data_IF_408606980903
#
_entry.id   IF_408606980903
#
_cell.length_a   1.000
_cell.length_b   1.000
_cell.length_c   1.000
_cell.angle_alpha   90.00
_cell.angle_beta   90.00
_cell.angle_gamma   90.00
#
_symmetry.space_group_name_H-M   'P 1'
#
loop_
_entity.id
_entity.type
_entity.pdbx_description
1 polymer ?
#
# COMPACT_ATOMS: atom_id res chain seq x y z
N UNK A 1 11.62 -13.31 15.95
CA UNK A 1 11.18 -14.98 16.16
C UNK A 1 11.29 -15.78 14.76
N UNK A 2 10.72 -14.94 13.45
CA UNK A 2 11.45 -15.58 11.93
C UNK A 2 10.29 -15.88 11.67
N UNK A 3 10.54 -16.54 10.52
CA UNK A 3 9.49 -17.36 9.75
C UNK A 3 9.41 -19.29 9.73
N UNK A 4 8.29 -19.43 10.33
CA UNK A 4 7.37 -21.10 10.42
C UNK A 4 7.31 -20.82 8.93
N UNK A 5 6.93 -22.15 8.05
CA UNK A 5 6.21 -22.53 7.49
C UNK A 5 5.45 -24.45 8.02
N UNK A 6 4.02 -24.14 7.79
CA UNK A 6 3.42 -25.52 8.27
C UNK A 6 2.81 -25.89 7.06
N UNK A 7 2.59 -26.92 7.15
CA UNK A 7 1.76 -27.85 5.85
C UNK A 7 1.49 -29.27 6.47
N UNK A 8 0.88 -30.06 5.69
CA UNK A 8 0.21 -31.12 5.56
C UNK A 8 -0.06 -32.40 4.82
N UNK A 9 0.98 -33.77 4.88
CA UNK A 9 1.29 -34.19 3.93
C UNK A 9 0.68 -35.74 4.06
N UNK A 10 0.41 -35.96 5.58
CA UNK A 10 -0.11 -37.02 5.82
C UNK A 10 -1.72 -37.56 5.87
N UNK A 11 -2.28 -36.81 5.74
CA UNK A 11 -3.80 -36.63 5.70
C UNK A 11 -4.31 -36.97 4.32
N UNK A 12 -5.37 -38.17 4.29
CA UNK A 12 -6.25 -38.66 3.19
C UNK A 12 -5.21 -39.23 2.45
N UNK A 13 -4.22 -40.42 2.87
CA UNK A 13 -3.39 -41.20 1.98
C UNK A 13 -2.54 -40.47 1.63
N UNK A 14 -2.08 -39.10 1.82
CA UNK A 14 -0.99 -38.17 0.88
C UNK A 14 -1.40 -37.59 -0.28
N UNK A 15 -2.82 -37.66 -0.57
CA UNK A 15 -3.47 -36.96 -1.93
C UNK A 15 -4.32 -36.06 -1.25
N UNK A 16 -4.33 -35.54 -2.42
CA UNK A 16 -5.84 -34.28 -2.64
C UNK A 16 -6.31 -35.22 -3.82
N UNK A 17 -8.00 -34.42 -3.57
CA UNK A 17 -9.25 -35.25 -4.19
C UNK A 17 -9.01 -35.83 -5.83
N UNK A 18 -7.72 -34.70 -6.29
CA UNK A 18 -7.73 -34.54 -7.65
C UNK A 18 -6.80 -36.02 -8.13
N UNK A 19 -6.42 -36.57 -6.78
CA UNK A 19 -5.17 -37.76 -6.98
C UNK A 19 -3.51 -36.88 -6.89
N UNK A 20 -3.19 -36.17 -6.70
CA UNK A 20 -2.23 -35.09 -6.65
C UNK A 20 -1.79 -35.22 -5.47
N UNK A 21 -0.31 -35.27 -5.11
CA UNK A 21 0.19 -35.79 -4.17
C UNK A 21 0.27 -33.94 -3.12
N UNK A 22 0.06 -34.76 -1.99
CA UNK A 22 -0.27 -33.63 -0.47
C UNK A 22 1.43 -32.79 -0.30
N UNK A 23 2.38 -33.81 -1.21
CA UNK A 23 3.88 -33.43 -1.49
C UNK A 23 4.18 -31.94 -1.51
N UNK A 24 2.70 -31.31 -2.71
CA UNK A 24 2.83 -29.87 -3.37
C UNK A 24 2.81 -28.73 -2.21
N UNK A 25 1.87 -29.37 -1.16
CA UNK A 25 2.01 -28.21 0.04
C UNK A 25 3.56 -28.44 0.61
N UNK A 26 4.52 -29.25 0.88
CA UNK A 26 5.80 -28.89 1.00
C UNK A 26 6.45 -28.11 -0.24
N UNK A 27 5.89 -28.23 -1.27
CA UNK A 27 6.50 -27.62 -1.99
C UNK A 27 6.40 -25.82 -2.30
N UNK A 28 5.25 -25.31 -2.03
CA UNK A 28 4.54 -24.79 -2.42
C UNK A 28 5.31 -23.94 -0.64
N UNK A 29 5.41 -24.25 0.88
CA UNK A 29 5.64 -24.19 1.61
C UNK A 29 7.05 -23.49 1.56
N UNK A 30 8.17 -24.70 1.20
CA UNK A 30 9.40 -24.13 0.70
C UNK A 30 9.92 -22.81 -0.08
N UNK A 31 9.15 -22.96 -1.23
CA UNK A 31 9.40 -21.32 -1.84
C UNK A 31 9.02 -20.37 -1.12
N UNK A 32 7.49 -20.52 -0.85
CA UNK A 32 7.07 -19.15 0.03
C UNK A 32 8.15 -19.13 1.22
N UNK A 33 8.51 -19.50 2.18
CA UNK A 33 9.00 -19.36 2.88
C UNK A 33 10.88 -18.86 2.53
N UNK A 34 11.16 -19.46 1.22
CA UNK A 34 12.32 -19.26 1.16
C UNK A 34 12.09 -17.85 0.57
N UNK A 35 11.15 -17.63 0.07
CA UNK A 35 11.31 -15.78 -0.67
C UNK A 35 11.05 -14.64 0.55
N UNK A 36 10.19 -15.22 1.30
CA UNK A 36 10.40 -14.31 2.56
C UNK A 36 11.57 -13.99 3.34
N UNK A 37 12.10 -15.54 3.43
CA UNK A 37 13.56 -15.29 4.25
C UNK A 37 14.38 -14.84 3.64
N UNK A 38 14.58 -15.02 2.25
CA UNK A 38 15.87 -14.35 1.67
C UNK A 38 15.49 -12.98 1.10
N UNK A 39 14.31 -12.48 1.18
CA UNK A 39 14.10 -10.69 0.84
C UNK A 39 13.97 -9.86 2.11
N UNK A 40 13.64 -10.70 2.85
CA UNK A 40 13.78 -10.32 4.77
C UNK A 40 15.03 -9.89 5.19
N UNK A 41 16.48 -10.51 4.62
CA UNK A 41 17.52 -10.83 4.64
C UNK A 41 18.31 -9.83 4.25
N UNK A 42 17.87 -9.27 3.02
CA UNK A 42 18.74 -8.49 1.83
C UNK A 42 18.16 -6.84 2.06
N UNK A 43 16.50 -6.94 2.49
CA UNK A 43 16.27 -5.51 2.86
C UNK A 43 16.28 -5.41 4.23
N UNK A 44 16.26 -5.91 5.13
CA UNK A 44 15.87 -5.87 6.68
C UNK A 44 17.02 -5.81 7.98
N UNK A 45 17.06 -7.38 7.96
CA UNK A 45 17.73 -7.73 8.58
C UNK A 45 18.20 -8.99 8.28
N UNK A 46 19.91 -9.10 7.64
CA UNK A 46 20.69 -10.53 7.89
C UNK A 46 20.40 -11.15 8.38
N UNK A 47 20.53 -11.36 9.67
CA UNK A 47 19.82 -12.73 10.48
C UNK A 47 18.86 -13.00 10.57
N UNK A 48 18.13 -12.62 9.95
CA UNK A 48 16.78 -13.31 9.99
C UNK A 48 17.07 -14.48 10.02
N UNK A 49 15.76 -15.33 11.43
CA UNK A 49 15.80 -16.40 11.29
C UNK A 49 14.24 -17.48 10.41
N UNK A 50 15.27 -18.40 9.90
CA UNK A 50 14.29 -19.30 8.66
C UNK A 50 14.14 -20.48 10.25
N UNK A 51 13.07 -20.28 10.62
CA UNK A 51 12.32 -21.67 11.41
C UNK A 51 12.58 -22.78 10.30
N UNK A 52 12.24 -24.10 11.30
CA UNK A 52 11.94 -25.06 10.29
C UNK A 52 10.27 -25.32 9.80
N UNK A 53 10.42 -26.30 8.67
CA UNK A 53 9.52 -26.27 8.23
C UNK A 53 8.23 -27.85 8.89
N UNK A 54 7.31 -27.54 9.39
CA UNK A 54 6.40 -28.69 10.29
C UNK A 54 5.59 -29.86 9.30
N UNK A 55 5.58 -30.48 9.34
CA UNK A 55 4.57 -31.50 8.51
C UNK A 55 3.87 -32.02 9.62
N UNK A 56 2.42 -31.30 10.37
CA UNK A 56 1.66 -30.82 11.29
C UNK A 56 0.06 -31.00 10.79
N UNK A 57 -1.19 -31.78 10.95
CA UNK A 57 -2.48 -31.64 10.75
C UNK A 57 -3.01 -30.40 11.37
N UNK A 58 -2.07 -29.08 11.47
CA UNK A 58 -2.83 -28.12 11.56
C UNK A 58 -4.10 -27.67 10.53
N UNK A 59 -5.51 -27.20 10.81
CA UNK A 59 -6.97 -27.34 10.24
C UNK A 59 -6.64 -26.68 9.38
N UNK A 60 -5.66 -25.56 8.87
CA UNK A 60 -5.28 -24.51 7.81
C UNK A 60 -4.84 -25.27 6.91
N UNK A 61 -3.88 -26.32 7.11
CA UNK A 61 -2.79 -26.73 6.32
C UNK A 61 -3.21 -28.35 5.58
N UNK A 62 -4.53 -28.94 6.35
CA UNK A 62 -4.77 -29.81 6.29
C UNK A 62 -6.25 -29.99 5.12
N UNK A 63 -7.05 -29.19 5.54
CA UNK A 63 -8.42 -28.64 5.29
C UNK A 63 -8.65 -28.41 3.86
N UNK A 64 -7.64 -27.81 3.12
CA UNK A 64 -7.64 -26.99 2.19
C UNK A 64 -7.58 -28.24 1.01
N UNK A 65 -8.38 -28.75 -0.11
CA UNK A 65 -8.63 -29.59 -1.31
C UNK A 65 -7.54 -29.45 -1.97
N UNK A 66 -6.84 -28.31 -2.35
CA UNK A 66 -5.51 -27.76 -2.93
C UNK A 66 -3.94 -28.09 -1.74
N UNK A 67 -3.23 -27.09 -2.31
CA UNK A 67 -1.69 -27.01 -2.22
C UNK A 67 -2.18 -25.91 -1.04
N UNK A 68 -1.68 -26.25 0.44
CA UNK A 68 -1.53 -24.92 1.01
C UNK A 68 -0.99 -25.35 2.19
N UNK A 69 0.05 -24.18 2.90
CA UNK A 69 0.56 -23.88 4.06
C UNK A 69 0.07 -23.27 4.97
N UNK A 70 0.46 -23.28 6.43
CA UNK A 70 0.08 -22.09 7.36
C UNK A 70 1.27 -21.47 7.33
N UNK A 71 1.44 -20.13 7.56
CA UNK A 71 2.52 -19.35 7.73
C UNK A 71 2.72 -18.35 9.15
N UNK A 72 3.32 -18.45 9.54
CA UNK A 72 3.54 -18.08 10.72
C UNK A 72 5.27 -17.51 10.83
N UNK A 73 5.12 -15.85 10.57
CA UNK A 73 5.92 -15.07 10.47
C UNK A 73 6.87 -13.92 11.46
N UNK A 74 5.65 -14.00 12.55
CA UNK A 74 5.82 -12.42 13.75
C UNK A 74 5.32 -13.41 15.08
N UNK A 75 5.75 -12.47 16.44
CA UNK A 75 5.16 -12.88 17.24
C UNK A 75 4.89 -11.91 17.92
N UNK A 76 3.31 -11.53 18.13
CA UNK A 76 2.84 -10.20 18.20
C UNK A 76 3.25 -10.26 20.22
N UNK A 77 3.71 -11.16 20.63
CA UNK A 77 4.46 -10.67 21.87
C UNK A 77 5.89 -10.19 21.91
N UNK A 78 6.20 -10.57 20.97
CA UNK A 78 7.84 -9.82 20.53
C UNK A 78 7.93 -8.31 20.35
N UNK A 79 8.53 -7.45 21.24
CA UNK A 79 8.92 -5.99 20.83
C UNK A 79 9.68 -6.30 19.21
N UNK A 80 10.61 -6.94 19.55
CA UNK A 80 11.51 -6.91 18.20
C UNK A 80 10.78 -7.21 16.99
N UNK A 81 10.07 -8.18 16.78
CA UNK A 81 9.42 -8.60 15.54
C UNK A 81 8.27 -7.66 15.38
N UNK A 82 7.28 -6.89 17.00
CA UNK A 82 6.53 -5.66 16.16
C UNK A 82 6.75 -4.57 15.54
N UNK A 83 7.92 -4.26 15.46
CA UNK A 83 8.54 -2.87 14.93
C UNK A 83 8.38 -3.80 13.61
N UNK A 84 8.75 -4.84 12.78
CA UNK A 84 8.84 -5.31 11.46
C UNK A 84 7.04 -5.23 11.12
N UNK A 85 6.40 -5.80 12.61
CA UNK A 85 4.87 -6.06 11.90
C UNK A 85 4.10 -4.87 11.91
N UNK A 86 4.36 -3.74 12.10
CA UNK A 86 3.80 -2.83 12.19
C UNK A 86 4.78 -1.87 11.06
N UNK A 87 5.61 -1.87 10.31
CA UNK A 87 6.05 -1.20 9.54
C UNK A 87 5.55 -1.93 7.92
N UNK A 88 4.58 -0.52 7.59
CA UNK A 88 3.95 -1.05 6.25
C UNK A 88 4.65 -1.38 5.20
N UNK A 89 6.13 -0.97 5.01
CA UNK A 89 6.99 -1.45 4.08
C UNK A 89 7.51 -3.53 4.34
N UNK A 90 7.31 -3.10 5.70
CA UNK A 90 7.98 -4.88 5.54
C UNK A 90 6.78 -5.49 5.91
N UNK A 91 5.38 -5.30 5.26
CA UNK A 91 4.12 -6.04 5.42
C UNK A 91 4.22 -6.04 3.72
N UNK A 92 4.32 -5.17 2.85
CA UNK A 92 4.66 -4.88 1.78
C UNK A 92 5.55 -5.97 1.17
N UNK A 93 6.53 -5.81 1.32
CA UNK A 93 8.15 -6.84 1.28
C UNK A 93 7.54 -8.05 1.42
N UNK A 94 7.42 -8.34 2.31
CA UNK A 94 6.70 -10.20 3.16
C UNK A 94 5.13 -10.42 2.14
N UNK A 95 4.69 -9.62 1.69
CA UNK A 95 3.40 -10.04 0.91
C UNK A 95 3.69 -10.46 -0.51
N UNK A 96 4.52 -9.55 -0.99
CA UNK A 96 5.25 -9.39 -2.27
C UNK A 96 5.85 -10.90 -2.30
N UNK A 97 6.59 -10.85 -0.96
CA UNK A 97 7.28 -12.14 -1.52
C UNK A 97 6.68 -14.00 -1.38
N UNK A 98 5.65 -13.56 -0.66
CA UNK A 98 4.49 -14.51 -0.29
C UNK A 98 4.23 -14.85 -1.95
N UNK A 99 3.54 -13.55 -2.76
CA UNK A 99 3.23 -13.65 -4.04
C UNK A 99 4.33 -14.17 -5.10
N UNK A 100 5.62 -14.06 -4.84
CA UNK A 100 6.32 -14.67 -5.82
C UNK A 100 6.98 -15.97 -5.42
N UNK A 101 6.29 -16.36 -4.35
CA UNK A 101 6.57 -17.79 -3.76
C UNK A 101 5.24 -18.79 -4.73
N UNK A 102 4.20 -18.32 -4.70
CA UNK A 102 2.81 -18.96 -4.89
C UNK A 102 3.30 -18.86 -6.28
N UNK A 103 3.97 -17.97 -7.05
CA UNK A 103 4.06 -17.66 -8.47
C UNK A 103 4.80 -18.62 -8.97
N UNK A 104 6.07 -18.62 -8.56
CA UNK A 104 7.22 -19.61 -8.60
C UNK A 104 6.56 -21.24 -8.54
N UNK A 105 5.82 -21.06 -7.44
CA UNK A 105 4.84 -22.74 -7.71
C UNK A 105 3.70 -22.74 -8.75
N UNK A 106 3.16 -22.31 -9.06
CA UNK A 106 2.15 -22.09 -10.02
C UNK A 106 2.81 -22.30 -11.03
N UNK A 107 3.88 -21.36 -11.70
CA UNK A 107 4.92 -21.28 -12.76
C UNK A 107 5.76 -22.98 -13.38
N UNK A 108 5.72 -23.52 -12.08
CA UNK A 108 6.91 -25.21 -12.18
C UNK A 108 5.61 -26.01 -12.19
N UNK A 109 4.33 -25.56 -11.77
CA UNK A 109 3.16 -26.85 -11.89
C UNK A 109 2.58 -26.91 -13.30
N UNK A 110 2.31 -25.79 -14.29
CA UNK A 110 2.06 -25.43 -15.50
C UNK A 110 3.36 -24.92 -16.70
N UNK A 111 4.44 -25.51 -16.36
CA UNK A 111 5.33 -25.26 -16.69
C UNK A 111 5.47 -23.78 -17.68
N UNK A 112 5.03 -23.04 -16.79
CA UNK A 112 5.13 -21.59 -17.79
C UNK A 112 6.24 -20.60 -16.86
N UNK A 113 6.70 -19.34 -17.47
CA UNK A 113 7.56 -18.55 -17.41
C UNK A 113 7.24 -17.76 -16.30
N UNK A 114 8.38 -17.78 -15.08
CA UNK A 114 8.19 -16.83 -13.74
C UNK A 114 8.46 -15.50 -14.51
N UNK A 115 7.67 -14.51 -14.38
CA UNK A 115 7.58 -13.31 -14.61
C UNK A 115 6.38 -12.37 -13.67
N UNK A 116 7.59 -11.41 -12.87
CA UNK A 116 6.46 -10.75 -11.45
C UNK A 116 6.14 -9.42 -12.14
N UNK A 117 5.00 -9.20 -11.87
CA UNK A 117 4.33 -8.33 -12.15
C UNK A 117 5.27 -6.54 -11.64
N UNK A 118 5.19 -5.35 -12.29
CA UNK A 118 6.36 -4.63 -11.87
C UNK A 118 5.72 -4.04 -10.36
N UNK A 119 6.30 -3.38 -9.90
CA UNK A 119 6.08 -1.96 -8.61
C UNK A 119 5.30 -1.25 -9.41
N UNK A 120 4.23 -0.28 -8.28
CA UNK A 120 3.52 0.55 -8.75
C UNK A 120 4.82 1.99 -9.54
N UNK A 121 4.08 2.91 -10.40
CA UNK A 121 4.70 4.14 -10.78
C UNK A 121 5.54 5.03 -9.27
N UNK A 122 6.19 5.50 -9.73
CA UNK A 122 6.37 6.72 -8.73
C UNK A 122 6.36 8.14 -9.17
N UNK A 123 6.70 9.43 -8.74
CA UNK A 123 7.23 10.72 -9.02
C UNK A 123 5.92 10.95 -10.22
N UNK A 124 4.57 10.80 -10.02
CA UNK A 124 3.60 11.01 -10.97
C UNK A 124 2.89 12.34 -11.03
N UNK A 125 2.77 13.20 -11.86
CA UNK A 125 2.67 14.42 -11.86
C UNK A 125 2.03 15.08 -12.96
N UNK A 126 0.92 15.73 -12.81
CA UNK A 126 0.19 16.13 -14.15
C UNK A 126 0.56 17.93 -14.09
N UNK A 127 1.13 18.11 -15.45
CA UNK A 127 0.96 20.11 -15.94
C UNK A 127 0.37 20.45 -17.30
N UNK A 128 0.05 21.57 -17.16
CA UNK A 128 -0.30 22.06 -18.36
C UNK A 128 0.66 22.52 -19.39
N UNK A 129 0.14 21.71 -20.22
CA UNK A 129 1.39 22.30 -21.04
C UNK A 129 1.82 23.69 -21.86
N UNK A 130 0.96 24.97 -21.35
CA UNK A 130 1.21 26.38 -21.24
C UNK A 130 0.00 26.59 -21.06
N UNK A 131 0.32 28.20 -20.35
CA UNK A 131 -1.07 28.85 -19.70
C UNK A 131 -2.22 29.27 -20.70
N UNK A 132 -3.18 28.89 -19.97
CA UNK A 132 -4.37 28.85 -20.81
C UNK A 132 -5.04 27.70 -21.77
N UNK A 133 -4.19 26.44 -21.91
CA UNK A 133 -4.51 25.43 -22.80
C UNK A 133 -5.03 24.48 -22.02
N UNK A 134 -5.89 23.71 -22.45
CA UNK A 134 -6.29 22.47 -21.91
C UNK A 134 -5.79 21.11 -22.02
N UNK A 135 -4.77 21.38 -22.70
CA UNK A 135 -3.60 20.37 -23.21
C UNK A 135 -2.65 20.04 -21.47
N UNK A 136 -2.91 18.74 -21.33
CA UNK A 136 -2.17 18.24 -20.22
C UNK A 136 -1.15 17.13 -20.25
N UNK A 137 0.17 17.31 -19.61
CA UNK A 137 1.08 16.26 -19.56
C UNK A 137 1.52 15.80 -18.25
N UNK A 138 1.16 14.33 -18.79
CA UNK A 138 1.20 13.57 -17.69
C UNK A 138 2.60 12.90 -17.67
N UNK A 139 3.56 12.56 -16.28
CA UNK A 139 4.84 12.12 -16.37
C UNK A 139 4.89 11.62 -15.26
N UNK A 140 5.92 10.46 -14.77
CA UNK A 140 6.13 9.49 -13.96
C UNK A 140 7.76 8.74 -14.11
N UNK A 141 7.93 7.74 -13.26
CA UNK A 141 9.26 7.16 -13.20
C UNK A 141 8.79 5.77 -13.09
N UNK A 142 9.36 4.79 -13.55
CA UNK A 142 9.62 3.54 -13.18
C UNK A 142 10.14 3.06 -11.73
N UNK A 143 9.68 2.29 -10.98
CA UNK A 143 9.84 2.06 -9.53
C UNK A 143 10.73 0.85 -9.74
N UNK A 144 12.21 0.85 -9.69
CA UNK A 144 12.83 -0.80 -10.25
C UNK A 144 12.70 -1.11 -8.54
N UNK A 145 12.51 -2.85 -9.36
CA UNK A 145 12.72 -3.67 -8.18
C UNK A 145 14.28 -4.43 -8.05
N UNK A 146 14.57 -3.89 -6.80
CA UNK A 146 15.92 -4.40 -7.14
C UNK A 146 16.62 -5.93 -6.31
N UNK A 147 15.11 -6.73 -6.13
CA UNK A 147 15.55 -7.75 -5.97
C UNK A 147 14.41 -8.71 -6.88
N UNK A 148 14.11 -7.97 -8.01
CA UNK A 148 13.28 -8.85 -8.74
C UNK A 148 13.22 -8.31 -9.82
N UNK A 149 14.78 -8.96 -10.94
CA UNK A 149 15.07 -8.56 -11.95
C UNK A 149 13.90 -8.34 -13.10
N UNK A 150 12.87 -9.56 -12.92
CA UNK A 150 11.70 -10.00 -13.81
C UNK A 150 10.35 -8.99 -13.81
N UNK A 151 10.20 -7.60 -12.78
CA UNK A 151 9.93 -6.95 -12.39
C UNK A 151 9.69 -6.29 -13.12
N UNK A 152 10.65 -5.51 -14.37
CA UNK A 152 10.58 -5.02 -14.88
C UNK A 152 9.18 -4.23 -16.09
N UNK A 153 8.71 -3.52 -15.98
CA UNK A 153 7.58 -2.62 -16.70
C UNK A 153 7.90 -2.50 -18.00
N UNK A 154 7.59 -3.25 -19.10
CA UNK A 154 7.11 -3.07 -20.61
C UNK A 154 6.70 -1.82 -20.63
N UNK A 155 5.65 -1.27 -20.24
CA UNK A 155 4.43 0.00 -20.81
C UNK A 155 3.89 -0.02 -19.42
N UNK A 156 2.80 1.40 -20.06
CA UNK A 156 2.02 1.64 -19.04
C UNK A 156 0.73 1.67 -19.16
N UNK A 157 -0.77 1.56 -18.37
CA UNK A 157 -1.67 1.98 -18.45
C UNK A 157 -1.93 3.60 -17.86
N UNK A 158 -2.49 4.19 -18.57
CA UNK A 158 -3.22 5.74 -17.99
C UNK A 158 -4.68 5.34 -18.01
N UNK A 159 -5.06 5.46 -17.11
CA UNK A 159 -6.75 5.89 -16.97
C UNK A 159 -7.21 6.58 -16.48
N UNK A 160 -8.06 7.20 -17.08
CA UNK A 160 -8.99 8.50 -16.77
C UNK A 160 -10.44 8.38 -16.22
N UNK A 161 -10.58 9.56 -15.28
CA UNK A 161 -11.70 9.67 -15.14
C UNK A 161 -12.46 10.90 -15.40
N UNK A 162 -13.17 11.35 -15.88
CA UNK A 162 -13.99 12.52 -16.25
C UNK A 162 -15.60 12.38 -14.78
N UNK A 163 -15.16 13.93 -14.37
CA UNK A 163 -16.12 13.93 -13.33
C UNK A 163 -16.34 13.03 -12.56
N UNK A 164 -17.86 12.57 -12.48
CA UNK A 164 -18.51 11.55 -11.72
C UNK A 164 -18.86 9.97 -12.36
N UNK A 165 -18.19 10.04 -13.21
CA UNK A 165 -18.11 8.58 -13.99
C UNK A 165 -16.78 7.60 -13.47
N UNK A 166 -17.14 6.62 -14.23
CA UNK A 166 -15.99 5.78 -13.30
C UNK A 166 -14.40 5.85 -14.57
N UNK A 167 -13.65 5.55 -13.43
CA UNK A 167 -12.02 5.31 -14.91
C UNK A 167 -12.59 4.48 -15.85
N UNK A 168 -12.19 5.21 -17.21
CA UNK A 168 -12.35 4.28 -18.39
C UNK A 168 -11.18 3.10 -18.63
N UNK A 169 -11.06 2.73 -19.52
CA UNK A 169 -10.12 1.24 -19.84
C UNK A 169 -9.04 1.30 -20.04
N UNK A 170 -8.26 2.54 -19.63
CA UNK A 170 -7.18 2.48 -19.89
C UNK A 170 -6.57 2.35 -21.40
N UNK A 171 -5.49 3.92 -21.32
CA UNK A 171 -4.58 3.95 -22.56
C UNK A 171 -3.36 3.21 -22.34
N UNK A 172 -2.54 2.60 -23.17
CA UNK A 172 -1.82 1.85 -23.07
C UNK A 172 -0.60 3.08 -23.62
N UNK A 173 0.47 3.45 -23.04
CA UNK A 173 1.85 4.21 -23.61
C UNK A 173 2.61 3.44 -23.01
N UNK A 174 3.37 3.50 -24.26
CA UNK A 174 5.30 2.97 -23.92
C UNK A 174 5.97 4.60 -23.57
N UNK A 175 6.79 4.57 -22.67
CA UNK A 175 7.28 5.48 -21.94
C UNK A 175 6.81 5.61 -20.51
N UNK A 176 7.49 6.98 -20.42
CA UNK A 176 6.94 7.51 -19.05
C UNK A 176 6.52 8.92 -18.77
N UNK A 177 6.21 9.46 -20.04
CA UNK A 177 5.12 10.73 -20.47
C UNK A 177 3.98 10.26 -20.88
N UNK A 178 2.99 11.40 -21.01
CA UNK A 178 1.86 10.79 -22.06
C UNK A 178 0.51 12.55 -21.80
N UNK A 179 0.50 13.11 -23.13
CA UNK A 179 0.01 14.33 -23.29
C UNK A 179 -1.89 13.54 -23.74
N UNK A 180 -2.43 14.36 -23.04
CA UNK A 180 -3.98 14.50 -23.80
C UNK A 180 -4.62 15.66 -23.22
N UNK A 181 -5.80 16.48 -23.69
CA UNK A 181 -6.73 17.15 -23.25
C UNK A 181 -7.82 16.79 -22.20
N UNK A 182 -8.11 18.17 -21.70
CA UNK A 182 -9.33 17.38 -20.82
C UNK A 182 -10.58 18.77 -20.97
N UNK A 183 -11.88 18.15 -21.12
CA UNK A 183 -12.93 19.29 -21.45
C UNK A 183 -12.27 20.25 -20.15
N UNK A 184 -13.07 21.42 -21.04
CA UNK A 184 -12.85 22.60 -19.72
C UNK A 184 -14.57 22.32 -18.77
N UNK A 185 -14.47 22.83 -17.74
CA UNK A 185 -15.30 23.12 -16.57
C UNK A 185 -15.56 21.61 -16.10
N UNK A 186 -14.38 20.48 -16.21
CA UNK A 186 -14.78 18.79 -16.04
C UNK A 186 -13.74 18.81 -14.90
N UNK A 187 -13.60 18.25 -13.98
CA UNK A 187 -12.48 17.47 -13.20
C UNK A 187 -11.78 16.32 -13.91
N UNK A 188 -10.97 15.76 -14.11
CA UNK A 188 -10.33 14.81 -14.72
C UNK A 188 -9.50 14.43 -13.52
N UNK A 189 -9.88 13.08 -13.28
CA UNK A 189 -8.48 12.24 -12.20
C UNK A 189 -7.97 11.16 -12.97
N UNK A 190 -6.74 11.25 -12.56
CA UNK A 190 -5.93 10.14 -13.50
C UNK A 190 -5.13 9.12 -12.96
N UNK A 191 -4.75 7.94 -12.81
CA UNK A 191 -4.07 6.65 -12.19
C UNK A 191 -2.93 6.34 -13.01
N UNK A 192 -2.07 5.80 -12.84
CA UNK A 192 -1.13 5.31 -13.55
C UNK A 192 -1.14 3.79 -13.25
N UNK A 193 -0.45 3.02 -13.76
CA UNK A 193 -0.43 1.88 -14.00
C UNK A 193 1.09 1.48 -14.66
N UNK A 194 2.16 0.25 -14.24
CA UNK A 194 2.73 -0.30 -14.82
C UNK A 194 2.26 -1.79 -15.14
N UNK A 195 3.08 -2.58 -16.28
CA UNK A 195 2.63 -3.53 -17.14
C UNK A 195 3.95 -4.22 -17.38
N UNK A 196 3.64 -5.76 -17.60
CA UNK A 196 4.74 -6.57 -17.97
C UNK A 196 3.89 -7.85 -18.44
N UNK A 197 4.63 -8.68 -19.04
CA UNK A 197 4.23 -9.89 -19.36
C UNK A 197 3.77 -10.95 -17.80
N UNK A 198 4.49 -10.80 -16.37
CA UNK A 198 3.43 -11.09 -15.23
C UNK A 198 2.50 -10.48 -14.95
N UNK A 199 1.87 -9.35 -15.44
CA UNK A 199 0.59 -8.40 -14.89
C UNK A 199 0.46 -6.95 -14.62
N UNK A 200 0.04 -6.77 -14.22
CA UNK A 200 -0.45 -5.01 -13.98
C UNK A 200 0.22 -5.00 -12.76
N UNK A 201 0.90 -3.45 -12.42
CA UNK A 201 1.15 -2.99 -11.00
C UNK A 201 -0.52 -2.33 -10.35
N UNK A 202 0.01 -2.47 -9.16
CA UNK A 202 -0.82 -1.54 -8.58
C UNK A 202 -1.15 -0.13 -8.99
N UNK A 203 -1.76 0.75 -8.90
CA UNK A 203 -2.18 1.90 -9.69
C UNK A 203 -0.90 3.24 -8.66
N UNK A 204 -0.98 4.10 -9.13
CA UNK A 204 -0.34 5.12 -8.36
C UNK A 204 -1.36 5.90 -7.41
N UNK A 205 -0.84 6.65 -6.57
CA UNK A 205 -2.02 7.99 -6.59
C UNK A 205 -3.05 8.09 -7.26
N UNK A 206 -4.24 9.01 -6.93
CA UNK A 206 -5.05 10.12 -7.95
C UNK A 206 -4.45 11.26 -8.15
N UNK A 207 -4.33 12.22 -9.03
CA UNK A 207 -4.02 12.96 -9.09
C UNK A 207 -4.96 13.61 -10.20
N UNK A 208 -5.97 14.52 -9.87
CA UNK A 208 -6.63 15.55 -10.94
C UNK A 208 -6.21 16.73 -11.35
N UNK A 209 -6.57 17.19 -12.40
CA UNK A 209 -6.77 18.18 -13.49
C UNK A 209 -7.84 18.62 -13.41
N UNK A 210 -8.06 20.45 -13.54
CA UNK A 210 -9.43 20.68 -13.98
C UNK A 210 -9.42 22.00 -14.49
N UNK A 211 -9.77 22.74 -15.75
CA UNK A 211 -9.70 23.88 -16.26
C UNK A 211 -11.01 24.53 -16.42
N UNK A 212 -11.65 25.87 -15.89
CA UNK A 212 -12.61 26.56 -15.77
C UNK A 212 -12.91 27.61 -17.03
N UNK A 213 -13.46 26.91 -17.95
CA UNK A 213 -13.71 28.53 -18.76
C UNK A 213 -13.74 30.28 -18.41
N UNK A 214 -14.59 30.30 -17.18
CA UNK A 214 -14.78 31.68 -16.72
C UNK A 214 -13.24 32.29 -16.35
N UNK A 215 -12.49 33.04 -16.84
CA UNK A 215 -11.92 34.02 -16.58
C UNK A 215 -12.74 34.66 -15.19
N UNK A 216 -12.45 34.02 -14.40
CA UNK A 216 -12.60 34.72 -12.83
C UNK A 216 -12.89 36.24 -13.25
N UNK A 217 -13.94 36.98 -13.27
CA UNK A 217 -14.06 37.85 -13.66
C UNK A 217 -14.06 38.70 -12.39
N UNK A 218 -13.07 39.80 -12.38
CA UNK A 218 -12.31 41.10 -11.33
C UNK A 218 -13.94 41.55 -10.61
N UNK A 219 -14.87 41.35 -10.58
CA UNK A 219 -16.28 41.88 -10.07
C UNK A 219 -16.73 41.34 -8.90
N UNK A 220 -16.54 40.00 -8.16
CA UNK A 220 -17.73 39.79 -7.06
C UNK A 220 -16.32 39.40 -5.61
N UNK A 221 -16.78 40.76 -5.19
CA UNK A 221 -16.20 41.05 -3.89
C UNK A 221 -17.75 39.79 -3.33
N UNK A 222 -16.54 38.63 -2.28
CA UNK A 222 -16.93 37.79 -1.53
C UNK A 222 -17.46 38.90 0.00
N UNK A 223 -18.73 38.54 -0.31
CA UNK A 223 -19.44 39.16 0.88
C UNK A 223 -19.02 38.70 1.91
N UNK A 224 -18.84 38.35 2.48
CA UNK A 224 -18.03 38.17 4.01
C UNK A 224 -19.74 38.05 4.81
N UNK A 225 -20.28 37.11 4.98
CA UNK A 225 -21.18 37.14 6.71
C UNK A 225 -20.48 36.31 7.26
N UNK A 226 -19.92 36.55 7.91
CA UNK A 226 -19.78 35.98 9.46
C UNK A 226 -19.01 36.32 10.44
N UNK A 227 -19.47 36.81 11.30
CA UNK A 227 -18.97 37.41 12.58
C UNK A 227 -18.06 36.32 13.32
N UNK A 228 -16.69 35.87 13.39
CA UNK A 228 -16.60 35.18 14.18
C UNK A 228 -15.06 35.92 14.00
N UNK A 229 -14.63 35.80 15.68
CA UNK A 229 -13.50 36.50 16.24
C UNK A 229 -11.96 36.64 15.66
N UNK A 230 -11.62 37.89 15.59
CA UNK A 230 -9.83 37.68 15.40
C UNK A 230 -8.91 36.76 15.47
N UNK A 231 -8.24 36.18 14.68
CA UNK A 231 -6.99 35.72 14.20
C UNK A 231 -6.22 36.40 13.02
N UNK A 232 -5.42 36.60 13.16
CA UNK A 232 -4.13 37.88 12.70
C UNK A 232 -4.32 36.71 11.39
N UNK A 233 -4.51 37.43 10.56
CA UNK A 233 -4.51 37.55 8.78
C UNK A 233 -3.33 37.83 8.36
N UNK A 234 -2.43 36.49 7.91
CA UNK A 234 -1.48 37.02 7.02
C UNK A 234 -1.80 37.73 5.75
N UNK A 235 -1.22 39.03 5.33
CA UNK A 235 -1.43 40.02 4.23
C UNK A 235 -0.57 38.96 3.06
N UNK A 236 -1.19 38.40 2.05
CA UNK A 236 -0.49 38.32 0.93
C UNK A 236 -0.14 39.46 0.32
N UNK A 237 0.94 40.85 -0.11
CA UNK A 237 1.02 41.35 -1.04
C UNK A 237 0.71 41.17 -2.08
N UNK A 238 -0.57 42.17 -2.70
CA UNK A 238 -0.65 41.87 -4.08
C UNK A 238 -0.08 43.13 -4.91
N UNK A 239 1.33 42.03 -5.18
CA UNK A 239 2.03 42.97 -6.25
C UNK A 239 2.37 41.94 -7.39
N UNK A 240 1.73 41.36 -8.46
CA UNK A 240 2.19 41.19 -9.45
C UNK A 240 1.31 41.36 -10.33
N UNK A 241 1.27 41.68 -11.93
CA UNK A 241 0.12 41.99 -12.72
C UNK A 241 0.50 39.97 -13.33
N UNK A 242 0.05 39.43 -12.90
CA UNK A 242 0.01 37.82 -13.87
C UNK A 242 -0.87 37.04 -12.90
N UNK A 243 -2.20 36.88 -13.72
CA UNK A 243 -2.63 35.28 -13.03
C UNK A 243 -3.34 34.86 -12.21
N UNK A 244 -4.42 34.60 -11.94
CA UNK A 244 -5.09 33.69 -10.61
C UNK A 244 -4.62 32.63 -10.59
N UNK A 245 -3.49 32.77 -10.15
CA UNK A 245 -2.95 30.86 -9.70
C UNK A 245 -3.91 30.92 -8.20
N UNK A 246 -3.92 29.35 -8.47
CA UNK A 246 -4.76 28.80 -7.22
C UNK A 246 -3.26 28.01 -6.77
N UNK A 247 -2.94 28.42 -5.42
CA UNK A 247 -2.14 27.15 -4.80
C UNK A 247 -3.49 26.63 -3.45
N UNK A 248 -3.17 25.08 -4.31
CA UNK A 248 -3.97 24.30 -3.20
C UNK A 248 -2.48 23.39 -2.46
N UNK A 249 -2.74 23.58 -1.02
CA UNK A 249 -1.58 23.16 -0.13
C UNK A 249 -2.61 21.61 0.15
N UNK A 250 -2.32 20.66 -0.05
CA UNK A 250 -2.84 19.40 0.67
C UNK A 250 -2.20 19.39 1.92
N UNK A 251 -2.62 19.71 3.36
CA UNK A 251 -1.97 19.06 4.56
C UNK A 251 -2.24 17.80 4.51
N UNK A 252 -2.90 17.09 4.17
CA UNK A 252 -3.06 15.66 4.40
C UNK A 252 -3.11 15.04 3.44
N UNK A 253 -1.73 14.27 3.39
CA UNK A 253 -1.60 13.11 2.13
C UNK A 253 -1.85 11.73 3.07
N UNK A 254 -2.13 11.65 4.20
CA UNK A 254 -2.36 10.31 4.37
C UNK A 254 -3.16 10.29 5.25
N UNK A 255 -4.10 9.20 5.56
CA UNK A 255 -5.20 8.45 6.26
C UNK A 255 -3.95 8.31 8.21
N UNK A 256 -4.68 9.44 8.62
CA UNK A 256 -4.03 9.61 10.13
C UNK A 256 -4.49 8.73 10.79
N UNK A 257 -3.31 8.08 11.93
CA UNK A 257 -3.73 7.23 12.41
C UNK A 257 -5.34 7.84 13.65
N UNK A 258 -6.03 6.76 13.90
CA UNK A 258 -7.22 7.50 14.72
C UNK A 258 -6.42 8.08 16.44
N UNK A 259 -7.44 9.35 16.31
CA UNK A 259 -6.70 9.67 17.43
C UNK A 259 -6.87 9.69 18.71
N UNK A 260 -5.75 9.64 19.54
CA UNK A 260 -5.30 9.01 21.07
C UNK A 260 -7.04 9.50 21.33
N UNK A 261 -6.93 8.11 21.68
CA UNK A 261 -8.80 8.30 22.99
C UNK A 261 -7.72 7.73 24.17
N UNK A 262 -8.76 8.08 25.50
CA UNK A 262 -8.58 7.21 26.62
C UNK A 262 -9.54 6.90 27.35
N UNK A 263 -9.72 5.85 27.67
CA UNK A 263 -10.56 5.07 28.17
C UNK A 263 -10.55 4.85 29.40
N UNK A 264 -11.30 5.28 30.08
CA UNK A 264 -11.47 5.23 31.34
C UNK A 264 -11.16 3.41 31.63
N UNK A 265 -9.92 3.09 32.56
CA UNK A 265 -10.54 1.61 33.15
C UNK A 265 -10.69 1.68 34.45
N UNK A 266 -11.39 0.57 34.97
CA UNK A 266 -11.25 -0.03 36.81
C UNK A 266 -9.99 0.53 37.13
N UNK A 267 -10.17 1.16 38.16
CA UNK A 267 -8.80 1.43 38.61
C UNK A 267 -7.44 1.79 38.41
N UNK A 268 -7.23 3.20 38.01
CA UNK A 268 -6.14 3.79 37.88
C UNK A 268 -5.43 3.41 36.51
N UNK A 269 -5.72 2.53 35.55
CA UNK A 269 -5.07 2.23 34.44
C UNK A 269 -5.57 2.77 33.25
N UNK A 270 -5.11 3.91 32.42
CA UNK A 270 -5.72 4.49 31.48
C UNK A 270 -5.17 3.85 30.29
N UNK A 271 -6.24 3.22 29.45
CA UNK A 271 -6.17 2.48 27.85
C UNK A 271 -5.85 3.54 26.98
N UNK A 272 -5.15 3.44 26.09
CA UNK A 272 -4.81 5.01 25.28
C UNK A 272 -4.61 4.04 23.89
N UNK A 273 -4.82 4.28 23.00
CA UNK A 273 -4.44 3.81 21.47
C UNK A 273 -5.85 3.46 20.52
N UNK A 274 -5.75 2.28 19.52
CA UNK A 274 -6.99 1.95 18.99
C UNK A 274 -7.66 1.08 19.42
N UNK A 275 -8.22 1.73 20.47
CA UNK A 275 -9.52 0.85 21.07
C UNK A 275 -10.62 1.58 21.06
N UNK A 276 -11.60 1.02 19.98
CA UNK A 276 -12.99 1.83 20.53
C UNK A 276 -13.36 2.03 21.82
N UNK A 277 -14.55 2.29 22.02
CA UNK A 277 -14.85 2.76 23.66
C UNK A 277 -15.70 1.58 24.07
N UNK A 278 -16.09 0.49 23.16
CA UNK A 278 -16.77 -0.21 23.86
C UNK A 278 -15.79 -2.04 23.42
N UNK A 279 -14.36 -1.61 23.01
CA UNK A 279 -12.98 -2.45 23.42
C UNK A 279 -12.70 -2.22 24.48
N UNK A 280 -12.62 -2.54 25.91
CA UNK A 280 -11.89 -2.46 26.49
C UNK A 280 -11.08 -3.12 27.21
N UNK A 281 -10.81 -4.04 26.20
CA UNK A 281 -9.60 -5.13 25.50
C UNK A 281 -8.82 -5.47 27.16
N UNK A 282 -7.62 -5.93 26.26
CA UNK A 282 -7.07 -6.38 27.33
C UNK A 282 -5.97 -4.88 27.58
N UNK A 283 -5.89 -4.89 29.24
CA UNK A 283 -4.84 -3.49 29.92
C UNK A 283 -3.60 -3.87 28.96
N UNK A 284 -3.53 -3.03 28.14
CA UNK A 284 -2.43 -2.71 27.39
C UNK A 284 -1.30 -2.96 28.38
N UNK A 285 -1.41 -2.03 29.27
CA UNK A 285 -0.22 -1.15 29.75
C UNK A 285 0.48 -2.96 30.51
N UNK A 286 -0.02 -4.15 30.84
CA UNK A 286 0.57 -4.97 31.30
C UNK A 286 0.84 -5.80 30.14
N UNK A 287 0.32 -5.71 29.00
CA UNK A 287 1.16 -6.58 27.69
C UNK A 287 2.32 -5.75 26.68
N UNK A 288 2.18 -4.70 27.18
CA UNK A 288 3.28 -3.82 26.74
C UNK A 288 4.51 -3.46 27.71
N UNK A 289 4.43 -3.69 28.62
CA UNK A 289 5.79 -3.61 29.78
C UNK A 289 6.88 -3.69 29.50
N UNK A 290 6.80 -4.87 28.27
CA UNK A 290 8.42 -5.16 27.97
C UNK A 290 8.51 -4.72 26.87
N UNK A 291 7.90 -4.09 25.94
CA UNK A 291 7.93 -3.56 24.67
C UNK A 291 8.58 -2.33 24.58
N UNK A 292 8.67 -1.66 25.70
CA UNK A 292 9.18 -0.17 25.86
C UNK A 292 8.41 0.95 26.31
N UNK A 293 7.97 2.05 25.91
CA UNK A 293 7.06 3.17 26.29
C UNK A 293 5.92 3.14 25.66
N UNK A 294 4.88 3.23 25.99
CA UNK A 294 3.36 2.94 25.75
C UNK A 294 3.19 4.53 24.64
N UNK A 295 4.47 5.36 24.77
CA UNK A 295 4.40 6.73 24.21
C UNK A 295 4.73 6.53 22.50
N UNK A 296 5.49 5.28 22.16
CA UNK A 296 5.40 5.00 20.74
C UNK A 296 4.16 4.69 20.14
N UNK A 297 2.89 3.86 21.11
CA UNK A 297 1.86 3.40 20.55
C UNK A 297 0.69 4.43 20.93
N UNK A 298 0.88 5.80 21.59
CA UNK A 298 -0.48 6.62 22.06
C UNK A 298 -0.39 7.61 21.46
N UNK A 299 0.46 8.52 20.46
CA UNK A 299 1.06 9.82 19.88
C UNK A 299 0.86 9.82 18.81
N UNK A 300 -0.43 9.03 18.23
CA UNK A 300 -0.94 9.68 16.49
C UNK A 300 0.22 9.49 15.94
N UNK A 301 0.62 8.69 15.95
CA UNK A 301 1.91 8.58 15.15
C UNK A 301 1.15 8.04 13.93
N UNK A 302 1.51 8.56 12.54
CA UNK A 302 0.84 7.78 11.32
C UNK A 302 1.38 6.85 11.29
N UNK A 303 0.28 5.23 11.19
CA UNK A 303 0.77 3.96 11.66
C UNK A 303 1.09 3.33 10.06
N UNK A 304 0.58 4.34 8.89
CA UNK A 304 0.84 4.11 8.18
C UNK A 304 1.45 4.86 7.35
N UNK A 305 3.13 4.78 6.93
CA UNK A 305 3.89 5.88 6.00
C UNK A 305 3.30 5.33 4.86
N UNK A 306 2.54 6.03 3.88
CA UNK A 306 2.21 5.36 2.56
C UNK A 306 3.23 6.50 1.92
N UNK A 307 4.32 6.29 1.98
CA UNK A 307 5.75 6.85 1.33
C UNK A 307 6.12 5.97 0.38
#
# INVERSE_FOLDING_TARGET
VGTLGIYSTKEYDGKFYNGSSRFLSHDLCELIQSNIVNDVRRIYNPDWTRRGKWNKPYFEAWTPKVPAMLLELLSHQNFADMRYGLDPRFRFTVSRAVYKGMLQFVSSQYETEYVVQPLPVTHFAINFTSPGSNEIELSWRATEDSIEPTATPDAYIVYMQKGNADFDNGTKVKGTSWRTTIPVDTVCNFKITAINRGGESFPSEILSAARTSSSLSKSDPITKTSKRKKNKSVQVSNNTKDDNVLLIVNGFTRVSAPADFVAPAPADTLLAGFLDDEDHGVPYIQDFSYIGSMKDFNRGEPWHDDD
#
